data_IF_566616539163
#
_entry.id   IF_566616539163
#
_cell.length_a   1.000
_cell.length_b   1.000
_cell.length_c   1.000
_cell.angle_alpha   90.00
_cell.angle_beta   90.00
_cell.angle_gamma   90.00
#
_symmetry.space_group_name_H-M   'P 1'
#
loop_
_entity.id
_entity.type
_entity.pdbx_description
1 polymer ?
#
# COMPACT_ATOMS: atom_id res chain seq x y z
N UNK A 1 26.93 -58.29 8.64
CA UNK A 1 26.95 -57.97 7.34
C UNK A 1 26.08 -57.04 6.64
N UNK A 2 26.27 -55.84 6.49
CA UNK A 2 25.61 -55.26 5.28
C UNK A 2 25.45 -53.89 5.49
N UNK A 3 26.86 -52.80 5.12
CA UNK A 3 27.05 -51.79 4.99
C UNK A 3 26.23 -50.89 4.57
N UNK A 4 25.55 -49.53 5.11
CA UNK A 4 24.42 -48.68 4.44
C UNK A 4 25.66 -48.03 3.68
N UNK A 5 25.80 -47.79 1.98
CA UNK A 5 26.38 -46.58 1.30
C UNK A 5 24.99 -45.93 1.09
N UNK A 6 25.81 -43.88 1.42
CA UNK A 6 24.48 -43.60 1.26
C UNK A 6 24.68 -42.72 -0.36
N UNK A 7 24.18 -43.15 -1.09
CA UNK A 7 23.93 -42.21 -2.64
C UNK A 7 23.81 -40.58 -2.47
N UNK A 8 24.68 -39.86 -2.86
CA UNK A 8 24.23 -38.28 -2.95
C UNK A 8 22.96 -38.18 -3.93
N UNK A 9 22.05 -37.55 -3.61
CA UNK A 9 20.87 -36.88 -4.54
C UNK A 9 21.69 -35.76 -5.46
N UNK A 10 22.13 -35.93 -6.34
CA UNK A 10 22.48 -34.05 -6.84
C UNK A 10 21.27 -33.66 -7.61
N UNK A 11 20.47 -32.72 -6.87
CA UNK A 11 19.46 -31.55 -7.33
C UNK A 11 19.99 -31.06 -8.81
N UNK A 12 19.81 -31.38 -9.66
CA UNK A 12 20.05 -30.65 -10.91
C UNK A 12 19.22 -30.08 -11.33
N UNK A 13 19.49 -28.56 -11.22
CA UNK A 13 18.79 -27.45 -11.56
C UNK A 13 18.31 -27.22 -12.97
N UNK A 14 17.20 -27.79 -13.60
CA UNK A 14 16.08 -27.57 -14.61
C UNK A 14 16.31 -25.97 -15.31
N UNK A 15 17.17 -25.46 -15.69
CA UNK A 15 16.81 -24.34 -16.39
C UNK A 15 16.90 -24.32 -17.75
N UNK A 16 15.13 -24.26 -17.62
CA UNK A 16 14.56 -24.58 -19.27
C UNK A 16 15.13 -23.52 -20.02
N UNK A 17 16.01 -23.43 -21.05
CA UNK A 17 16.07 -22.64 -21.88
C UNK A 17 15.37 -22.30 -22.95
N UNK A 18 14.18 -21.86 -22.90
CA UNK A 18 13.25 -21.82 -24.48
C UNK A 18 14.25 -21.36 -25.52
N UNK A 19 15.02 -21.94 -26.18
CA UNK A 19 15.56 -21.30 -27.57
C UNK A 19 14.01 -21.74 -28.24
N UNK A 20 13.31 -20.45 -28.64
CA UNK A 20 12.34 -20.14 -29.52
C UNK A 20 13.24 -20.57 -31.28
N UNK A 21 13.17 -21.69 -31.88
CA UNK A 21 13.59 -21.50 -33.05
C UNK A 21 12.29 -21.02 -33.75
N UNK A 22 12.28 -19.92 -34.56
CA UNK A 22 11.38 -19.19 -35.29
C UNK A 22 11.69 -19.54 -36.62
N UNK A 23 10.77 -20.44 -37.51
CA UNK A 23 10.72 -20.76 -38.43
C UNK A 23 10.00 -19.34 -39.44
N UNK A 24 10.70 -18.08 -39.85
CA UNK A 24 10.12 -17.24 -40.61
C UNK A 24 8.98 -17.75 -41.47
N UNK A 25 7.47 -18.00 -41.84
CA UNK A 25 6.57 -17.54 -42.38
C UNK A 25 6.58 -16.42 -43.19
N UNK A 26 6.81 -16.00 -44.32
CA UNK A 26 7.49 -14.94 -45.06
C UNK A 26 5.62 -14.41 -45.33
N UNK A 27 5.21 -13.41 -44.39
CA UNK A 27 4.53 -12.52 -44.68
C UNK A 27 4.65 -11.32 -45.43
N UNK A 28 4.62 -11.01 -46.89
CA UNK A 28 4.81 -9.92 -47.46
C UNK A 28 4.17 -8.57 -46.98
N UNK A 29 4.44 -7.99 -45.86
CA UNK A 29 3.98 -6.40 -45.89
C UNK A 29 5.06 -6.27 -43.93
N UNK A 30 5.62 -5.59 -44.74
CA UNK A 30 7.16 -5.01 -43.62
C UNK A 30 6.53 -4.00 -43.31
N UNK A 31 6.04 -3.43 -42.75
CA UNK A 31 5.04 -2.37 -41.71
C UNK A 31 6.10 -2.87 -40.57
N UNK A 32 7.21 -1.76 -40.52
CA UNK A 32 7.90 -1.75 -39.35
C UNK A 32 7.27 -0.98 -38.17
N UNK A 33 7.00 -1.27 -36.99
CA UNK A 33 6.40 -0.51 -36.18
C UNK A 33 6.91 0.04 -35.08
N UNK A 34 7.57 1.15 -34.88
CA UNK A 34 8.07 1.23 -33.42
C UNK A 34 7.53 0.57 -31.95
N UNK A 35 8.25 0.19 -30.84
CA UNK A 35 7.94 0.54 -29.34
C UNK A 35 6.83 0.82 -29.50
N UNK A 36 5.79 0.47 -28.45
CA UNK A 36 5.16 1.93 -27.58
C UNK A 36 5.78 2.13 -25.88
N UNK A 37 5.66 3.15 -25.55
CA UNK A 37 5.75 3.75 -24.24
C UNK A 37 5.54 4.44 -23.81
N UNK A 38 5.18 4.36 -22.46
CA UNK A 38 4.66 5.31 -21.47
C UNK A 38 5.60 6.27 -20.10
N UNK A 39 5.23 7.03 -19.77
CA UNK A 39 6.16 8.33 -18.55
C UNK A 39 5.72 7.75 -17.74
N UNK A 40 5.99 7.54 -16.41
CA UNK A 40 5.71 7.14 -15.25
C UNK A 40 5.27 8.75 -15.11
N UNK A 41 3.57 8.50 -14.34
CA UNK A 41 3.07 10.15 -14.03
C UNK A 41 3.75 10.53 -12.37
N UNK A 42 3.87 9.53 -11.84
CA UNK A 42 4.39 9.84 -10.28
C UNK A 42 5.94 10.30 -10.37
N UNK A 43 6.37 11.40 -10.11
CA UNK A 43 7.61 11.82 -9.48
C UNK A 43 8.48 11.16 -8.36
N UNK A 44 9.33 10.90 -7.93
CA UNK A 44 10.25 10.79 -6.38
C UNK A 44 11.34 11.10 -6.65
N UNK A 45 11.43 11.73 -5.11
CA UNK A 45 13.11 11.54 -4.29
C UNK A 45 13.07 13.15 -5.48
N UNK A 46 12.55 14.12 -5.49
CA UNK A 46 12.59 15.41 -5.82
C UNK A 46 13.53 16.39 -4.97
N UNK A 47 14.87 16.73 -5.58
CA UNK A 47 15.62 17.44 -4.70
C UNK A 47 15.74 19.02 -5.25
N UNK A 48 17.23 19.79 -4.88
CA UNK A 48 17.43 20.55 -5.58
C UNK A 48 18.17 20.53 -6.59
N UNK A 49 18.27 19.29 -6.85
CA UNK A 49 19.56 19.02 -7.87
C UNK A 49 18.93 17.48 -8.72
N UNK A 50 18.07 16.98 -8.60
CA UNK A 50 17.97 15.82 -8.97
C UNK A 50 16.22 15.47 -8.77
N UNK A 51 15.38 14.37 -9.19
CA UNK A 51 14.42 13.72 -9.61
C UNK A 51 14.60 12.29 -9.92
N UNK A 52 13.86 11.26 -9.40
CA UNK A 52 13.23 10.23 -10.04
C UNK A 52 11.99 10.11 -11.19
N UNK A 53 12.21 9.63 -12.17
CA UNK A 53 11.27 9.31 -12.87
C UNK A 53 11.48 7.69 -13.82
N UNK A 54 10.13 7.38 -14.38
CA UNK A 54 10.13 5.98 -14.95
C UNK A 54 9.58 5.94 -16.26
N UNK A 55 9.88 4.67 -16.97
CA UNK A 55 9.14 4.22 -18.17
C UNK A 55 8.58 3.08 -18.14
N UNK A 56 7.44 2.45 -18.80
CA UNK A 56 7.00 1.31 -19.19
C UNK A 56 6.97 1.41 -20.81
N UNK A 57 7.56 0.29 -21.40
CA UNK A 57 7.40 0.06 -23.06
C UNK A 57 6.24 -1.13 -22.85
N UNK A 58 5.18 -0.85 -23.47
CA UNK A 58 3.84 -1.30 -23.56
C UNK A 58 3.68 -2.05 -24.64
N UNK A 59 4.22 -1.74 -26.07
CA UNK A 59 4.42 -2.82 -26.89
C UNK A 59 6.26 -2.79 -27.01
N UNK A 60 6.47 -3.75 -27.55
CA UNK A 60 7.71 -4.12 -28.65
C UNK A 60 7.94 -3.20 -29.28
N UNK A 61 6.83 -3.47 -30.48
CA UNK A 61 6.84 -3.50 -31.87
C UNK A 61 6.83 -4.43 -32.41
N UNK A 62 7.65 -3.89 -33.59
CA UNK A 62 8.23 -5.27 -34.90
C UNK A 62 9.65 -5.48 -34.72
N UNK A 63 10.72 -4.53 -34.30
CA UNK A 63 11.93 -5.04 -34.03
C UNK A 63 12.39 -4.63 -32.30
N UNK A 64 13.52 -5.24 -32.44
CA UNK A 64 14.30 -5.15 -30.90
C UNK A 64 14.92 -4.32 -30.47
N UNK A 65 13.88 -3.56 -29.55
CA UNK A 65 14.68 -2.54 -28.76
C UNK A 65 16.10 -2.53 -28.55
N UNK A 66 16.78 -1.07 -28.60
CA UNK A 66 17.95 -0.84 -29.11
C UNK A 66 18.55 -0.14 -27.61
N UNK A 67 18.22 0.65 -27.07
CA UNK A 67 17.78 1.60 -25.94
C UNK A 67 16.27 1.88 -25.38
N UNK A 68 16.60 1.86 -23.93
CA UNK A 68 15.31 3.02 -22.95
C UNK A 68 16.00 3.98 -22.23
N UNK A 69 15.05 4.81 -21.86
CA UNK A 69 15.56 5.46 -21.13
C UNK A 69 14.69 6.82 -20.59
N UNK A 70 15.05 8.35 -20.17
CA UNK A 70 14.22 9.34 -20.00
C UNK A 70 14.93 10.24 -20.76
N UNK A 71 14.11 11.60 -21.52
CA UNK A 71 14.50 12.87 -22.18
C UNK A 71 14.02 13.85 -21.22
N UNK A 72 14.91 14.88 -21.07
CA UNK A 72 14.21 16.18 -20.22
C UNK A 72 14.97 17.52 -20.80
N UNK A 73 14.25 18.36 -20.67
CA UNK A 73 14.82 19.66 -21.20
C UNK A 73 14.28 20.98 -19.70
N UNK A 74 14.37 22.02 -20.17
CA UNK A 74 13.74 22.89 -19.47
C UNK A 74 13.41 23.67 -20.28
N UNK A 75 13.78 24.07 -21.30
CA UNK A 75 13.06 24.74 -22.36
C UNK A 75 11.93 24.21 -23.14
N UNK A 76 12.35 22.85 -23.59
CA UNK A 76 11.37 22.19 -24.74
C UNK A 76 10.26 21.20 -23.83
N UNK A 77 9.20 21.83 -24.14
CA UNK A 77 7.96 20.86 -23.64
C UNK A 77 7.91 19.70 -23.66
N UNK A 78 8.44 19.07 -25.03
CA UNK A 78 8.47 18.22 -25.39
C UNK A 78 9.70 17.67 -25.92
N UNK A 79 10.35 17.19 -24.95
CA UNK A 79 11.70 16.83 -25.17
C UNK A 79 12.27 15.13 -25.97
N UNK A 80 12.98 15.44 -26.79
CA UNK A 80 13.16 13.91 -27.97
C UNK A 80 15.10 13.63 -27.32
N UNK A 81 15.17 12.95 -27.90
CA UNK A 81 16.77 12.32 -27.82
C UNK A 81 17.28 13.04 -28.72
N UNK A 82 17.30 14.25 -29.34
CA UNK A 82 17.81 15.89 -29.31
C UNK A 82 17.97 16.45 -28.10
N UNK A 83 17.16 16.32 -27.17
CA UNK A 83 17.43 16.83 -26.03
C UNK A 83 18.37 16.48 -25.12
N UNK A 84 18.31 16.50 -23.50
CA UNK A 84 19.43 15.78 -22.66
C UNK A 84 18.74 14.49 -22.31
N UNK A 85 19.89 13.31 -22.89
CA UNK A 85 18.97 11.97 -22.40
C UNK A 85 19.89 11.09 -21.22
N UNK A 86 18.70 10.59 -20.70
CA UNK A 86 19.83 9.31 -19.84
C UNK A 86 19.22 7.96 -20.45
N UNK A 87 20.02 7.32 -20.76
CA UNK A 87 19.99 5.93 -20.90
C UNK A 87 19.86 5.04 -19.69
N UNK A 88 18.66 4.22 -19.60
CA UNK A 88 19.02 2.87 -18.60
C UNK A 88 19.73 1.76 -19.13
N UNK A 89 20.88 1.31 -17.95
CA UNK A 89 21.94 0.68 -18.16
C UNK A 89 21.56 -0.92 -18.26
N UNK A 90 19.99 -1.17 -18.32
CA UNK A 90 19.53 -2.46 -18.71
C UNK A 90 18.33 -2.23 -19.69
N UNK A 91 18.33 -3.32 -20.55
CA UNK A 91 17.14 -3.41 -21.85
C UNK A 91 16.35 -3.55 -20.97
N UNK A 92 15.48 -3.14 -20.05
CA UNK A 92 14.27 -4.09 -19.42
C UNK A 92 13.14 -2.80 -20.06
N UNK A 93 11.87 -4.01 -19.88
CA UNK A 93 10.60 -3.40 -20.10
C UNK A 93 10.47 -2.24 -19.24
N UNK A 94 10.71 -2.64 -17.84
CA UNK A 94 10.41 -1.17 -17.19
C UNK A 94 11.40 -0.89 -16.04
N UNK A 95 11.52 0.57 -15.86
CA UNK A 95 12.71 0.99 -15.29
C UNK A 95 12.72 2.37 -14.73
N UNK A 96 13.04 3.14 -13.41
CA UNK A 96 12.81 4.05 -12.88
C UNK A 96 14.74 4.86 -12.82
N UNK A 97 14.51 6.05 -13.14
CA UNK A 97 16.03 6.08 -13.11
C UNK A 97 15.87 7.67 -13.00
N UNK A 98 16.79 7.86 -11.85
CA UNK A 98 17.05 9.50 -11.20
C UNK A 98 17.83 10.29 -12.47
N UNK A 99 17.28 11.50 -12.70
CA UNK A 99 18.10 12.38 -13.41
C UNK A 99 18.75 13.10 -12.29
N UNK A 100 20.07 14.08 -12.21
CA UNK A 100 21.06 15.14 -11.29
C UNK A 100 21.55 16.01 -11.92
N UNK A 101 22.34 16.64 -11.38
CA UNK A 101 22.74 17.51 -11.93
C UNK A 101 21.94 18.76 -12.37
N UNK A 102 20.66 18.65 -11.99
CA UNK A 102 19.51 19.68 -12.03
C UNK A 102 20.13 21.09 -11.38
N UNK A 103 19.63 22.41 -12.09
CA UNK A 103 19.52 23.32 -11.76
C UNK A 103 18.60 23.41 -10.58
N UNK A 104 18.50 24.19 -9.12
CA UNK A 104 17.85 24.37 -8.32
C UNK A 104 16.70 25.43 -8.56
N UNK A 105 15.22 25.10 -8.21
CA UNK A 105 14.06 25.85 -8.35
C UNK A 105 13.57 25.57 -10.33
N UNK A 106 14.57 25.08 -11.12
CA UNK A 106 14.20 25.22 -12.14
C UNK A 106 13.06 23.97 -12.59
N UNK A 107 12.16 24.39 -13.53
CA UNK A 107 11.51 23.27 -14.27
C UNK A 107 11.63 22.76 -15.71
N UNK A 108 11.55 21.75 -15.16
CA UNK A 108 11.89 20.25 -16.26
C UNK A 108 10.63 19.41 -16.93
N UNK A 109 10.43 19.38 -18.32
CA UNK A 109 9.45 18.50 -18.86
C UNK A 109 10.83 17.50 -18.96
N UNK A 110 9.86 15.58 -18.57
CA UNK A 110 10.46 14.64 -18.84
C UNK A 110 9.50 13.71 -20.03
N UNK A 111 10.11 13.07 -20.49
CA UNK A 111 9.47 12.05 -21.19
C UNK A 111 10.11 10.63 -20.88
N UNK A 112 9.95 9.55 -21.09
CA UNK A 112 10.17 8.51 -21.35
C UNK A 112 10.27 7.52 -22.89
N UNK A 113 11.52 7.40 -23.34
CA UNK A 113 11.76 6.80 -24.74
C UNK A 113 11.99 5.55 -24.66
N UNK A 114 11.64 4.79 -25.88
CA UNK A 114 12.19 3.69 -26.28
C UNK A 114 12.89 3.55 -27.91
N UNK A 115 14.07 2.87 -28.72
CA UNK A 115 14.36 3.07 -29.67
C UNK A 115 14.54 1.90 -30.26
N UNK A 116 14.08 1.47 -31.25
CA UNK A 116 14.43 0.36 -32.12
C UNK A 116 14.51 0.58 -33.79
N UNK A 117 14.90 -0.79 -34.69
CA UNK A 117 15.14 -0.13 -35.68
C UNK A 117 14.37 0.44 -36.48
N UNK A 118 12.78 -0.08 -36.07
CA UNK A 118 11.55 0.80 -36.60
C UNK A 118 10.79 2.36 -36.33
N UNK A 119 12.27 2.76 -35.40
CA UNK A 119 11.98 4.35 -34.38
C UNK A 119 12.59 4.44 -33.24
N UNK A 120 11.61 5.55 -32.94
CA UNK A 120 11.96 6.14 -31.64
C UNK A 120 11.09 6.42 -30.57
N UNK A 121 10.22 5.82 -29.55
CA UNK A 121 8.92 6.36 -29.38
C UNK A 121 9.43 7.15 -28.06
N UNK A 122 8.16 8.02 -27.87
CA UNK A 122 7.65 8.72 -26.54
C UNK A 122 6.77 8.49 -25.87
N UNK A 123 7.11 8.55 -24.51
CA UNK A 123 5.52 8.41 -23.64
C UNK A 123 4.68 9.89 -23.38
N UNK A 124 4.54 10.13 -22.74
CA UNK A 124 3.49 11.45 -22.10
C UNK A 124 4.62 12.36 -21.72
N UNK A 125 4.49 13.62 -21.70
CA UNK A 125 5.67 14.79 -20.63
C UNK A 125 5.02 14.84 -19.78
N UNK A 126 5.93 14.49 -18.77
CA UNK A 126 5.65 14.61 -17.24
C UNK A 126 6.33 16.58 -17.05
N UNK A 127 6.14 17.03 -15.88
CA UNK A 127 6.52 18.50 -15.78
C UNK A 127 6.71 18.24 -14.05
N UNK A 128 8.34 18.58 -14.02
CA UNK A 128 8.47 18.92 -12.18
C UNK A 128 9.77 20.04 -12.45
N UNK A 129 9.37 20.50 -10.97
CA UNK A 129 10.07 21.55 -10.66
C UNK A 129 11.30 21.26 -9.41
N UNK A 130 12.46 21.22 -9.72
CA UNK A 130 13.38 21.20 -8.57
C UNK A 130 13.27 21.87 -7.37
N UNK A 131 13.11 21.76 -6.07
CA UNK A 131 13.51 22.55 -4.70
C UNK A 131 14.25 24.04 -5.40
N UNK A 132 13.62 24.52 -4.60
CA UNK A 132 14.81 26.13 -4.68
C UNK A 132 15.81 25.96 -3.74
N UNK A 133 15.62 25.41 -2.54
CA UNK A 133 16.70 25.43 -1.30
C UNK A 133 16.33 23.82 -0.81
N UNK A 134 17.10 23.12 -0.43
CA UNK A 134 17.41 21.57 0.47
C UNK A 134 15.86 22.20 1.96
N UNK A 135 15.14 21.54 1.88
CA UNK A 135 14.35 21.74 2.93
C UNK A 135 14.93 20.49 3.68
N UNK A 136 15.15 20.22 4.52
CA UNK A 136 15.80 19.24 5.76
C UNK A 136 14.35 18.84 6.50
N UNK A 137 13.63 18.16 5.41
CA UNK A 137 12.22 17.43 6.16
C UNK A 137 13.39 16.32 6.99
N UNK A 138 13.33 16.45 8.27
CA UNK A 138 13.44 15.06 9.26
C UNK A 138 12.76 14.41 9.86
N UNK A 139 12.33 12.87 9.44
CA UNK A 139 11.39 12.25 10.17
C UNK A 139 12.19 11.56 11.47
N UNK A 140 11.96 11.76 12.32
CA UNK A 140 12.26 11.25 13.81
C UNK A 140 11.53 9.92 13.73
N UNK A 141 11.92 8.65 14.20
CA UNK A 141 11.18 7.58 14.24
C UNK A 141 11.80 7.30 15.62
N UNK A 142 11.07 6.60 16.64
CA UNK A 142 11.07 6.04 18.20
C UNK A 142 10.20 4.93 18.19
N UNK A 143 10.54 4.62 19.32
CA UNK A 143 9.39 3.31 19.74
C UNK A 143 8.55 4.10 20.81
N UNK A 144 7.08 3.66 20.17
CA UNK A 144 5.83 4.85 20.80
C UNK A 144 5.69 3.69 22.07
N UNK A 145 5.43 2.27 22.03
CA UNK A 145 5.00 1.10 22.28
C UNK A 145 5.13 -0.26 22.22
N UNK A 146 5.22 -1.14 23.03
CA UNK A 146 5.52 -2.70 22.91
C UNK A 146 7.18 -2.70 23.34
N UNK A 147 7.49 -3.66 23.78
CA UNK A 147 8.51 -4.59 24.40
C UNK A 147 9.63 -5.03 23.31
N UNK A 148 9.32 -5.42 22.02
CA UNK A 148 9.49 -6.04 21.41
C UNK A 148 9.57 -7.61 21.21
N UNK A 149 8.86 -8.19 22.02
CA UNK A 149 8.62 -9.34 22.62
C UNK A 149 7.03 -9.65 22.04
N UNK A 150 7.07 -10.89 21.41
CA UNK A 150 5.69 -11.59 20.82
C UNK A 150 5.08 -11.54 22.55
N UNK A 151 3.60 -11.32 22.43
CA UNK A 151 2.81 -11.33 23.64
C UNK A 151 1.82 -10.51 24.18
N UNK A 152 1.21 -10.93 25.11
CA UNK A 152 -0.02 -9.44 25.41
C UNK A 152 0.39 -9.68 26.63
N UNK A 153 0.89 -8.33 27.23
CA UNK A 153 1.11 -7.40 28.25
C UNK A 153 0.32 -6.42 28.30
N UNK A 154 -0.46 -5.70 29.51
CA UNK A 154 -1.10 -4.41 29.58
C UNK A 154 0.30 -3.98 30.42
N UNK A 155 -0.18 -2.21 30.58
CA UNK A 155 1.26 -2.17 31.18
C UNK A 155 1.71 -0.41 30.96
N UNK A 156 2.28 -0.14 31.14
CA UNK A 156 3.40 1.10 30.55
C UNK A 156 4.41 0.58 29.13
N UNK A 157 4.19 2.03 28.15
CA UNK A 157 4.23 2.00 26.95
C UNK A 157 5.47 0.45 26.58
N UNK A 158 6.48 1.14 26.93
CA UNK A 158 7.48 -0.15 26.73
C UNK A 158 7.76 -1.64 27.41
N UNK A 159 6.92 -1.57 28.56
CA UNK A 159 6.27 -2.99 29.35
C UNK A 159 5.31 -3.72 28.71
N UNK A 160 4.88 -3.16 27.64
CA UNK A 160 3.55 -3.63 27.09
C UNK A 160 4.01 -4.93 26.31
N UNK A 161 3.12 -5.71 25.95
CA UNK A 161 3.66 -6.76 24.97
C UNK A 161 2.77 -6.83 23.38
N UNK A 162 2.99 -6.56 22.65
CA UNK A 162 1.88 -7.54 21.14
C UNK A 162 2.28 -8.55 21.05
N UNK A 163 2.12 -8.81 19.98
CA UNK A 163 1.98 -10.14 18.39
C UNK A 163 1.50 -9.72 17.49
N UNK A 164 2.33 -9.38 16.53
CA UNK A 164 1.97 -8.85 15.26
C UNK A 164 0.93 -7.95 14.93
N UNK A 165 0.90 -6.57 15.85
CA UNK A 165 -0.33 -5.60 15.60
C UNK A 165 -0.02 -5.49 13.79
N UNK A 166 -1.35 -5.38 13.71
CA UNK A 166 -2.27 -4.50 12.09
C UNK A 166 -2.48 -3.56 12.23
N UNK A 167 -3.76 -2.96 11.60
CA UNK A 167 -4.68 -1.87 11.42
C UNK A 167 -4.70 -1.08 12.77
N UNK A 168 -4.89 0.10 12.93
CA UNK A 168 -4.88 1.01 13.78
C UNK A 168 -5.41 1.91 13.24
N UNK A 169 -6.64 2.72 14.37
CA UNK A 169 -7.01 3.94 14.29
C UNK A 169 -7.49 4.90 15.93
N UNK A 170 -7.08 5.96 15.58
CA UNK A 170 -7.23 7.07 16.85
C UNK A 170 -8.45 7.72 16.85
N UNK A 171 -8.91 7.92 18.06
CA UNK A 171 -9.99 8.54 18.68
C UNK A 171 -9.37 9.92 18.38
N UNK A 172 -10.81 10.97 18.85
CA UNK A 172 -10.46 12.28 18.53
C UNK A 172 -9.60 12.95 19.86
N UNK A 173 -9.46 12.33 20.91
CA UNK A 173 -8.75 12.32 22.25
C UNK A 173 -7.00 11.98 22.07
N UNK A 174 -7.23 11.25 20.99
CA UNK A 174 -5.86 11.00 20.25
C UNK A 174 -5.54 9.55 21.08
N UNK A 175 -6.03 8.92 22.03
CA UNK A 175 -5.87 7.32 22.14
C UNK A 175 -5.68 6.10 20.51
N UNK A 176 -4.98 5.42 20.77
CA UNK A 176 -4.59 4.27 19.30
C UNK A 176 -5.39 3.37 19.66
N UNK A 177 -6.62 2.93 19.30
CA UNK A 177 -6.65 1.29 18.96
C UNK A 177 -5.92 0.63 18.13
N UNK A 178 -5.42 -0.87 18.16
CA UNK A 178 -4.49 -1.57 17.57
C UNK A 178 -5.53 -2.63 17.30
N UNK A 179 -5.55 -3.89 16.27
CA UNK A 179 -5.85 -5.09 16.39
C UNK A 179 -4.12 -5.82 16.55
N UNK A 180 -4.35 -6.53 17.71
CA UNK A 180 -2.76 -6.99 18.06
C UNK A 180 -3.35 -8.82 17.52
N UNK A 181 -3.34 -8.74 16.57
CA UNK A 181 -3.90 -9.93 15.38
C UNK A 181 -3.69 -11.34 16.13
N UNK A 182 -2.44 -12.03 16.80
CA UNK A 182 -2.26 -13.04 17.04
C UNK A 182 -2.48 -13.38 18.10
N UNK A 183 -2.87 -12.45 19.13
CA UNK A 183 -3.23 -12.44 20.50
C UNK A 183 -4.95 -12.30 20.63
N UNK A 184 -5.30 -11.52 19.43
CA UNK A 184 -7.07 -11.70 18.91
C UNK A 184 -7.40 -10.93 20.14
N UNK A 185 -7.13 -9.85 20.12
CA UNK A 185 -7.08 -8.76 21.02
C UNK A 185 -7.59 -7.26 20.11
N UNK A 186 -8.30 -6.11 20.44
CA UNK A 186 -8.19 -4.99 20.32
C UNK A 186 -7.41 -4.41 21.25
N UNK A 187 -6.36 -3.71 21.45
CA UNK A 187 -5.76 -2.97 22.40
C UNK A 187 -5.68 -1.40 21.86
N UNK A 188 -5.79 -0.70 23.28
CA UNK A 188 -5.57 0.81 23.42
C UNK A 188 -4.38 1.18 24.14
N UNK A 189 -3.98 2.08 23.39
CA UNK A 189 -2.41 3.24 23.92
C UNK A 189 -3.10 4.60 23.73
N UNK A 190 -3.36 4.71 24.81
CA UNK A 190 -3.28 6.43 25.40
C UNK A 190 -2.20 7.65 25.17
N UNK A 191 -2.65 9.03 24.98
CA UNK A 191 -1.28 9.52 24.36
C UNK A 191 0.27 9.44 25.55
N UNK A 192 -0.37 8.99 26.65
CA UNK A 192 0.89 9.24 27.78
C UNK A 192 1.56 7.73 27.85
N UNK A 193 1.19 6.99 26.51
CA UNK A 193 1.87 5.20 26.50
C UNK A 193 1.20 4.54 27.08
N UNK A 194 0.48 4.55 28.00
CA UNK A 194 -0.55 3.11 28.73
C UNK A 194 -0.90 2.50 27.60
N UNK A 195 -1.16 1.03 27.69
CA UNK A 195 -1.80 0.44 26.86
C UNK A 195 -2.08 -0.73 27.65
N UNK A 196 -3.92 -0.66 27.30
CA UNK A 196 -4.20 -1.74 27.91
C UNK A 196 -5.67 -2.60 27.36
N UNK A 197 -5.80 -3.42 27.40
CA UNK A 197 -6.91 -4.15 26.45
C UNK A 197 -8.20 -3.76 26.76
N UNK A 198 -8.93 -3.38 25.43
CA UNK A 198 -10.09 -2.77 25.18
C UNK A 198 -11.28 -3.93 24.91
N UNK A 199 -10.76 -4.67 24.49
CA UNK A 199 -12.01 -6.16 23.88
C UNK A 199 -11.49 -7.35 22.97
N UNK A 200 -11.56 -8.00 23.74
CA UNK A 200 -11.54 -9.52 23.68
C UNK A 200 -10.74 -10.51 24.67
N UNK A 201 -11.12 -11.66 24.70
CA UNK A 201 -10.86 -12.38 25.35
C UNK A 201 -9.22 -13.23 25.34
N UNK A 202 -8.81 -13.11 24.39
CA UNK A 202 -7.45 -13.23 23.66
C UNK A 202 -7.71 -15.19 22.99
N UNK A 203 -9.44 -15.20 23.30
CA UNK A 203 -9.53 -16.71 22.89
C UNK A 203 -9.35 -16.92 21.20
N UNK A 204 -9.05 -17.48 20.64
CA UNK A 204 -9.44 -17.92 19.38
C UNK A 204 -10.49 -18.40 18.88
N UNK A 205 -11.57 -17.46 18.23
CA UNK A 205 -13.28 -17.83 18.02
C UNK A 205 -14.04 -16.93 17.41
N UNK A 206 -15.02 -16.86 17.66
CA UNK A 206 -15.95 -15.91 17.43
C UNK A 206 -17.21 -16.11 18.48
N UNK A 207 -17.41 -15.05 19.07
CA UNK A 207 -18.14 -14.59 20.29
C UNK A 207 -18.68 -13.31 20.69
N UNK A 208 -20.20 -12.43 20.79
CA UNK A 208 -20.31 -11.65 20.59
C UNK A 208 -20.67 -11.24 22.25
N UNK A 209 -20.48 -10.15 22.76
CA UNK A 209 -20.90 -9.40 24.04
C UNK A 209 -19.87 -9.02 24.59
N UNK A 210 -19.34 -8.82 25.74
CA UNK A 210 -19.05 -7.25 26.38
C UNK A 210 -17.55 -8.04 26.07
N UNK A 211 -16.48 -7.07 26.73
CA UNK A 211 -14.83 -6.85 25.92
C UNK A 211 -14.19 -8.16 27.16
N UNK A 212 -14.55 -8.54 27.70
CA UNK A 212 -13.76 -9.52 28.42
C UNK A 212 -14.26 -11.13 27.91
N UNK A 213 -15.19 -11.39 26.98
CA UNK A 213 -15.64 -12.38 26.60
C UNK A 213 -15.90 -12.58 25.66
N UNK A 214 -16.16 -11.45 24.66
CA UNK A 214 -15.74 -11.28 23.08
C UNK A 214 -14.21 -11.90 22.33
N UNK A 215 -14.87 -13.00 21.41
CA UNK A 215 -13.74 -13.84 21.21
C UNK A 215 -13.79 -13.23 19.63
N UNK A 216 -12.47 -13.22 18.75
CA UNK A 216 -12.04 -13.19 17.51
C UNK A 216 -11.19 -14.12 16.90
N UNK A 217 -10.79 -14.09 15.94
CA UNK A 217 -10.33 -14.58 15.10
C UNK A 217 -9.41 -13.93 14.26
N UNK A 218 -8.06 -13.72 14.49
CA UNK A 218 -7.34 -12.44 13.88
C UNK A 218 -8.03 -11.64 13.16
N UNK A 219 -8.05 -10.55 14.25
CA UNK A 219 -8.85 -9.31 13.91
C UNK A 219 -7.49 -8.04 13.44
N UNK A 220 -7.78 -7.46 12.00
CA UNK A 220 -6.78 -7.15 10.66
C UNK A 220 -7.24 -5.56 11.20
N UNK A 221 -7.96 -4.37 10.17
CA UNK A 221 -8.05 -3.35 10.67
C UNK A 221 -9.49 -3.08 11.36
N UNK A 222 -9.21 -1.41 11.65
CA UNK A 222 -10.05 -0.95 12.52
C UNK A 222 -10.23 0.59 11.72
N UNK A 223 -11.82 1.15 12.10
CA UNK A 223 -12.06 2.28 11.54
C UNK A 223 -13.06 2.70 12.84
N UNK A 224 -13.18 4.10 12.97
CA UNK A 224 -13.92 4.74 14.29
C UNK A 224 -15.09 5.77 13.52
N UNK A 225 -15.84 5.67 14.13
CA UNK A 225 -17.05 6.68 13.88
C UNK A 225 -17.15 8.10 14.65
N UNK A 226 -17.84 8.78 14.26
CA UNK A 226 -17.77 10.33 15.32
C UNK A 226 -18.49 9.73 16.47
N UNK A 227 -19.20 8.83 16.96
CA UNK A 227 -19.53 8.30 18.42
C UNK A 227 -18.79 7.56 18.98
N UNK A 228 -17.34 7.20 18.39
CA UNK A 228 -15.93 6.31 18.91
C UNK A 228 -16.89 5.09 19.23
N UNK A 229 -17.35 4.83 18.38
CA UNK A 229 -17.86 3.16 17.77
C UNK A 229 -16.36 2.60 16.67
N UNK A 230 -15.91 1.61 17.07
CA UNK A 230 -14.49 0.82 16.33
C UNK A 230 -15.93 -0.12 15.69
N UNK A 231 -15.32 0.06 14.44
CA UNK A 231 -15.47 -1.45 13.30
C UNK A 231 -14.22 -2.01 13.09
N UNK A 232 -14.30 -3.18 13.22
CA UNK A 232 -13.48 -4.15 12.72
C UNK A 232 -13.50 -5.00 11.86
N UNK A 233 -12.48 -5.41 10.90
CA UNK A 233 -12.35 -6.69 10.18
C UNK A 233 -11.90 -7.64 10.92
N UNK A 234 -12.67 -8.87 11.38
CA UNK A 234 -12.37 -10.39 11.97
C UNK A 234 -12.14 -11.07 10.58
N UNK A 235 -10.75 -11.03 10.47
CA UNK A 235 -10.58 -11.35 8.85
C UNK A 235 -10.48 -13.13 9.21
N UNK A 236 -10.29 -14.26 10.27
CA UNK A 236 -10.06 -15.60 10.21
C UNK A 236 -11.74 -15.59 10.47
N UNK A 237 -12.76 -14.83 10.73
CA UNK A 237 -13.85 -15.09 11.08
C UNK A 237 -14.99 -14.81 9.74
N UNK A 238 -14.10 -14.19 8.66
CA UNK A 238 -15.11 -13.56 7.66
C UNK A 238 -15.89 -12.35 7.95
N UNK A 239 -15.85 -11.81 9.23
CA UNK A 239 -17.02 -10.91 10.33
C UNK A 239 -16.69 -9.31 9.50
N UNK A 240 -17.25 -8.69 9.91
CA UNK A 240 -17.09 -7.33 10.10
C UNK A 240 -17.84 -6.99 11.51
N UNK A 241 -17.16 -6.42 12.69
CA UNK A 241 -17.49 -6.20 14.34
C UNK A 241 -17.51 -5.04 14.57
N UNK A 242 -19.07 -4.07 14.71
CA UNK A 242 -19.13 -3.01 15.70
C UNK A 242 -18.71 -3.33 17.27
N UNK A 243 -17.98 -2.46 17.61
CA UNK A 243 -17.18 -2.06 19.20
C UNK A 243 -17.76 -0.98 19.82
N UNK A 244 -18.62 -0.68 20.20
CA UNK A 244 -19.06 0.35 21.44
C UNK A 244 -17.94 0.90 22.03
N UNK A 245 -18.05 2.25 22.77
CA UNK A 245 -17.01 2.55 23.60
C UNK A 245 -16.99 1.94 24.86
N UNK A 246 -17.45 1.21 25.35
CA UNK A 246 -17.95 0.34 26.28
C UNK A 246 -17.25 -0.71 26.48
N UNK A 247 -16.59 -1.44 25.04
CA UNK A 247 -15.81 -2.15 24.55
C UNK A 247 -16.93 -3.72 24.21
N UNK A 248 -18.17 -3.26 24.04
CA UNK A 248 -19.20 -4.38 23.89
C UNK A 248 -18.85 -4.65 22.58
N UNK A 249 -18.75 -5.70 21.84
CA UNK A 249 -18.37 -6.23 20.41
C UNK A 249 -19.81 -7.12 20.10
N UNK A 250 -20.36 -7.07 18.85
CA UNK A 250 -21.64 -7.25 17.80
C UNK A 250 -21.27 -7.82 16.53
N UNK A 251 -21.35 -8.74 15.91
CA UNK A 251 -21.79 -8.69 14.76
C UNK A 251 -22.55 -7.98 13.84
N UNK A 252 -21.50 -7.06 12.86
CA UNK A 252 -22.34 -6.00 12.39
C UNK A 252 -22.43 -6.30 10.93
N UNK A 253 -22.08 -7.74 10.36
CA UNK A 253 -22.61 -7.82 8.90
C UNK A 253 -21.42 -8.84 8.85
N UNK A 254 -21.58 -10.20 8.05
CA UNK A 254 -20.99 -11.36 7.44
C UNK A 254 -21.35 -12.68 8.02
N UNK A 255 -21.97 -13.69 7.21
CA UNK A 255 -22.52 -15.34 7.68
C UNK A 255 -21.40 -15.49 8.28
N UNK A 256 -19.94 -15.24 8.25
CA UNK A 256 -19.02 -16.47 8.83
C UNK A 256 -18.41 -17.60 7.82
N UNK A 257 -19.36 -17.48 6.85
CA UNK A 257 -18.64 -18.55 5.56
C UNK A 257 -18.18 -17.42 4.79
N UNK A 258 -16.64 -18.21 4.57
CA UNK A 258 -15.81 -17.71 3.28
C UNK A 258 -16.94 -17.78 2.29
N UNK A 259 -16.93 -16.23 1.56
CA UNK A 259 -17.58 -16.49 0.11
C UNK A 259 -17.67 -15.24 -0.49
N UNK A 260 -18.63 -14.99 -1.25
CA UNK A 260 -19.13 -13.58 -2.37
C UNK A 260 -20.98 -13.68 -2.21
N UNK A 261 -21.22 -12.96 -1.24
CA UNK A 261 -22.69 -12.90 -1.79
C UNK A 261 -23.31 -11.63 -0.91
N UNK A 262 -23.59 -10.77 -1.66
CA UNK A 262 -24.38 -9.49 -1.65
C UNK A 262 -25.96 -9.45 -0.70
N UNK A 263 -26.11 -8.56 -0.09
CA UNK A 263 -27.45 -8.94 0.85
C UNK A 263 -28.15 -7.92 1.39
N UNK A 264 -29.55 -7.84 1.33
CA UNK A 264 -30.38 -6.32 2.10
C UNK A 264 -30.54 -6.75 3.50
N UNK A 265 -29.58 -7.86 4.08
CA UNK A 265 -29.18 -8.06 5.46
C UNK A 265 -27.91 -8.21 5.48
N UNK A 266 -27.17 -7.40 6.61
CA UNK A 266 -25.71 -7.73 6.53
C UNK A 266 -25.36 -8.94 7.18
N UNK A 267 -25.99 -9.70 7.80
CA UNK A 267 -25.62 -10.77 8.16
C UNK A 267 -26.03 -11.91 7.46
N UNK A 268 -26.48 -12.22 6.02
CA UNK A 268 -26.35 -12.91 5.64
C UNK A 268 -25.23 -12.86 4.28
N UNK A 269 -24.60 -11.54 4.47
CA UNK A 269 -24.01 -11.58 3.42
C UNK A 269 -22.45 -11.93 3.54
N UNK A 270 -21.72 -12.43 2.56
CA UNK A 270 -20.35 -13.07 2.86
C UNK A 270 -19.05 -12.84 2.18
N UNK A 271 -18.18 -12.96 3.10
CA UNK A 271 -16.80 -12.10 2.79
C UNK A 271 -15.98 -13.21 2.72
N UNK A 272 -14.81 -12.76 2.10
CA UNK A 272 -13.77 -13.68 2.26
C UNK A 272 -11.83 -12.71 2.68
N UNK A 273 -12.19 -13.17 4.07
CA UNK A 273 -10.35 -12.68 4.93
C UNK A 273 -10.88 -11.00 4.45
N UNK A 274 -11.76 -10.39 5.09
CA UNK A 274 -12.01 -9.15 5.06
C UNK A 274 -10.64 -8.41 6.00
N UNK A 275 -10.07 -7.78 4.98
CA UNK A 275 -8.67 -6.80 5.64
C UNK A 275 -9.01 -5.50 6.18
N UNK A 276 -9.03 -4.72 4.88
CA UNK A 276 -9.54 -3.25 5.29
C UNK A 276 -10.67 -2.24 5.59
N UNK A 277 -10.88 -1.47 6.22
CA UNK A 277 -11.84 -1.11 6.51
C UNK A 277 -11.89 0.36 6.73
N UNK A 278 -12.75 1.61 6.08
CA UNK A 278 -13.23 2.54 6.72
C UNK A 278 -14.40 2.81 7.05
N UNK A 279 -14.85 4.22 7.44
CA UNK A 279 -16.23 4.52 7.34
C UNK A 279 -16.19 6.01 7.19
N UNK A 280 -17.53 6.35 6.29
CA UNK A 280 -17.87 7.69 5.52
C UNK A 280 -18.95 9.02 6.50
N UNK A 281 -18.19 9.84 6.13
CA UNK A 281 -19.40 11.03 6.67
C UNK A 281 -20.63 10.56 7.22
N UNK A 282 -21.45 9.84 6.23
CA UNK A 282 -22.60 9.40 6.29
C UNK A 282 -22.83 7.76 7.39
N UNK A 283 -22.11 7.57 7.49
CA UNK A 283 -21.46 6.41 8.81
C UNK A 283 -21.72 4.53 7.83
N UNK A 284 -21.65 5.30 6.44
CA UNK A 284 -21.55 3.70 5.77
C UNK A 284 -20.41 3.39 5.87
N UNK A 285 -20.32 2.34 5.84
CA UNK A 285 -18.87 1.27 5.84
C UNK A 285 -18.10 0.78 4.68
N UNK A 286 -16.95 0.80 4.34
CA UNK A 286 -16.36 0.25 3.43
C UNK A 286 -15.31 -0.62 3.58
N UNK A 287 -15.62 -1.93 3.36
CA UNK A 287 -14.38 -3.20 3.64
C UNK A 287 -13.93 -3.62 2.36
N UNK A 288 -12.55 -4.15 2.76
CA UNK A 288 -11.73 -4.41 1.33
C UNK A 288 -11.71 -6.22 1.84
N UNK A 289 -12.63 -6.47 1.05
CA UNK A 289 -12.63 -8.26 0.81
C UNK A 289 -12.01 -8.48 0.17
N UNK A 290 -10.86 -8.64 0.68
CA UNK A 290 -9.39 -8.95 -0.08
C UNK A 290 -9.33 -10.15 -1.02
N UNK A 291 -9.81 -11.24 -0.37
CA UNK A 291 -9.46 -12.56 -1.26
C UNK A 291 -10.62 -12.78 -2.37
N UNK A 292 -11.70 -12.02 -2.20
CA UNK A 292 -12.55 -11.61 -3.81
C UNK A 292 -12.12 -10.48 -4.57
N UNK A 293 -11.22 -9.20 -4.36
CA UNK A 293 -10.76 -8.54 -5.04
C UNK A 293 -11.62 -7.52 -5.33
N UNK A 294 -12.51 -7.17 -3.98
CA UNK A 294 -13.45 -5.71 -4.47
C UNK A 294 -13.02 -5.27 -2.94
N UNK A 295 -14.49 -3.97 -3.27
CA UNK A 295 -14.56 -2.76 -2.34
C UNK A 295 -15.76 -3.00 -2.32
N UNK A 296 -16.45 -3.65 -0.73
CA UNK A 296 -17.83 -3.37 -0.53
C UNK A 296 -18.06 -2.69 0.13
N UNK A 297 -19.57 -2.39 0.41
CA UNK A 297 -20.43 -1.22 1.45
C UNK A 297 -21.44 -1.89 2.15
N UNK A 298 -21.16 -1.01 3.11
CA UNK A 298 -22.45 -1.61 4.07
C UNK A 298 -22.73 -0.65 4.83
N UNK A 299 -24.15 -0.41 4.22
CA UNK A 299 -25.17 0.92 4.32
C UNK A 299 -25.43 1.06 5.50
N UNK A 300 -26.35 2.39 6.48
CA UNK A 300 -26.46 2.58 7.62
C UNK A 300 -27.78 1.57 7.88
N UNK A 301 -28.24 1.21 6.78
CA UNK A 301 -29.61 0.10 6.28
C UNK A 301 -29.31 -1.22 6.87
N UNK A 302 -28.05 -1.35 6.83
CA UNK A 302 -27.56 -3.09 6.86
C UNK A 302 -27.67 -3.62 5.44
N UNK A 303 -27.65 -2.74 4.35
CA UNK A 303 -27.72 -3.32 3.32
C UNK A 303 -26.00 -3.94 2.57
N UNK A 304 -25.37 -4.84 2.19
CA UNK A 304 -24.11 -5.25 1.61
C UNK A 304 -24.12 -4.69 0.22
N UNK A 305 -23.23 -4.20 -0.33
CA UNK A 305 -23.34 -4.26 -2.12
C UNK A 305 -21.77 -4.35 -2.24
N UNK A 306 -21.49 -4.45 -3.55
CA UNK A 306 -20.12 -4.18 -3.78
C UNK A 306 -19.94 -2.60 -4.43
N UNK A 307 -19.21 -1.99 -4.22
CA UNK A 307 -19.10 -0.77 -4.32
C UNK A 307 -18.06 -0.63 -5.65
N UNK A 308 -16.67 -1.12 -5.97
CA UNK A 308 -16.01 -1.76 -6.77
C UNK A 308 -14.95 -2.96 -6.89
N UNK A 309 -14.94 -3.17 -8.09
CA UNK A 309 -14.01 -4.18 -7.78
C UNK A 309 -15.39 -5.31 -8.44
N UNK A 310 -14.69 -5.79 -9.99
CA UNK A 310 -15.47 -7.28 -10.30
C UNK A 310 -14.74 -8.55 -10.19
N UNK A 311 -12.84 -8.15 -9.87
CA UNK A 311 -12.49 -9.48 -9.18
C UNK A 311 -10.78 -9.16 -9.38
N UNK A 312 -10.14 -10.20 -10.09
CA UNK A 312 -8.67 -9.89 -9.65
C UNK A 312 -8.39 -9.69 -11.03
N UNK A 313 -7.24 -8.39 -11.00
CA UNK A 313 -7.05 -7.47 -12.37
C UNK A 313 -6.58 -6.35 -11.70
N UNK A 314 -6.17 -4.95 -12.41
CA UNK A 314 -5.31 -3.73 -12.49
C UNK A 314 -6.30 -3.11 -13.18
N UNK A 315 -7.28 -2.65 -13.62
CA UNK A 315 -8.16 -2.58 -14.63
C UNK A 315 -8.54 -1.55 -13.75
N UNK A 316 -8.71 0.52 -14.19
CA UNK A 316 -8.98 1.64 -13.80
C UNK A 316 -10.64 1.79 -14.93
N UNK A 317 -11.29 1.27 -14.05
CA UNK A 317 -12.51 2.17 -14.28
C UNK A 317 -13.80 1.87 -13.35
N UNK A 318 -15.19 2.40 -13.55
CA UNK A 318 -16.13 2.37 -12.83
C UNK A 318 -16.93 1.31 -12.70
N UNK A 319 -17.04 1.17 -10.91
CA UNK A 319 -17.61 0.21 -10.30
C UNK A 319 -17.27 -1.13 -10.12
N UNK A 320 -17.61 -2.04 -10.91
CA UNK A 320 -17.57 -3.29 -10.72
C UNK A 320 -16.57 -3.80 -11.85
N UNK A 321 -16.74 -2.76 -13.01
CA UNK A 321 -15.71 -2.77 -14.63
C UNK A 321 -14.29 -2.60 -13.72
N UNK A 322 -13.94 -2.17 -12.56
CA UNK A 322 -12.60 -1.72 -11.76
C UNK A 322 -12.33 -2.83 -11.65
N UNK A 323 -10.46 -3.15 -11.46
CA UNK A 323 -10.03 -4.83 -10.73
C UNK A 323 -9.00 -4.47 -10.10
N UNK A 324 -9.02 -5.31 -9.04
CA UNK A 324 -8.28 -5.04 -7.57
C UNK A 324 -7.76 -6.02 -7.85
N UNK A 325 -6.56 -6.57 -6.77
CA UNK A 325 -5.98 -7.48 -6.16
C UNK A 325 -5.76 -7.41 -5.29
N UNK A 326 -6.18 -8.44 -4.22
CA UNK A 326 -6.24 -8.49 -2.98
C UNK A 326 -5.75 -7.16 -1.79
N UNK A 327 -6.89 -6.16 -2.08
CA UNK A 327 -6.87 -5.17 -1.60
C UNK A 327 -6.51 -5.07 -0.10
N UNK A 328 -6.29 -4.19 0.32
CA UNK A 328 -5.64 -3.83 2.15
C UNK A 328 -6.27 -2.60 2.74
N UNK A 329 -5.19 -1.70 3.05
CA UNK A 329 -5.83 -0.17 3.45
C UNK A 329 -7.15 0.67 3.36
N UNK A 330 -7.64 0.95 3.70
CA UNK A 330 -8.81 1.46 3.20
C UNK A 330 -8.58 3.11 4.36
N UNK A 331 -8.57 4.32 3.62
CA UNK A 331 -8.23 5.78 4.16
C UNK A 331 -9.56 6.87 3.27
N UNK A 332 -10.36 7.62 3.66
CA UNK A 332 -11.22 8.64 3.23
C UNK A 332 -9.84 9.87 3.16
N UNK A 333 -9.98 10.57 2.15
CA UNK A 333 -9.92 11.90 1.95
C UNK A 333 -10.94 13.19 2.31
N UNK A 334 -10.38 14.34 2.72
CA UNK A 334 -11.63 15.22 2.90
C UNK A 334 -12.81 15.72 1.84
N UNK A 335 -12.40 15.16 1.12
CA UNK A 335 -13.43 15.20 -0.10
C UNK A 335 -14.10 14.17 -0.32
N UNK A 336 -14.08 12.96 0.75
CA UNK A 336 -14.99 11.87 0.71
C UNK A 336 -14.61 10.95 -0.57
N UNK A 337 -13.64 11.08 -1.11
CA UNK A 337 -12.60 10.04 -2.04
C UNK A 337 -12.15 9.14 -1.31
N UNK A 338 -12.64 7.67 -1.30
CA UNK A 338 -11.81 6.29 -1.04
C UNK A 338 -10.79 6.21 -1.63
N UNK A 339 -9.28 6.08 -0.80
CA UNK A 339 -8.14 5.79 -1.32
C UNK A 339 -7.94 4.22 -0.72
N UNK A 340 -7.50 3.32 -1.69
CA UNK A 340 -7.11 1.65 -1.28
C UNK A 340 -5.88 1.42 -1.48
N UNK A 341 -5.00 0.71 -0.52
CA UNK A 341 -3.45 -0.02 -0.69
C UNK A 341 -4.30 -1.55 -1.35
N UNK A 342 -4.17 -1.34 -2.81
CA UNK A 342 -3.91 -2.52 -4.02
C UNK A 342 -2.87 -3.58 -3.62
N UNK A 343 -2.87 -4.04 -2.70
CA UNK A 343 -1.31 -4.83 -2.32
C UNK A 343 -1.44 -5.69 -3.18
N UNK A 344 -1.56 -6.54 -4.10
CA UNK A 344 -1.29 -7.49 -4.89
C UNK A 344 -0.77 -6.50 -6.32
N UNK A 345 -1.20 -5.39 -6.51
CA UNK A 345 -1.07 -4.78 -7.85
C UNK A 345 -0.05 -3.56 -6.74
N UNK A 346 0.86 -3.61 -6.07
CA UNK A 346 2.01 -2.58 -5.79
C UNK A 346 1.27 -1.01 -5.95
N UNK A 347 0.29 -0.58 -5.71
CA UNK A 347 -0.54 0.64 -5.93
C UNK A 347 -1.49 0.83 -5.23
N UNK A 348 -1.27 2.24 -5.28
CA UNK A 348 -2.84 2.93 -4.72
C UNK A 348 -3.14 3.26 -5.48
N UNK A 349 -4.87 2.92 -5.55
CA UNK A 349 -6.06 3.67 -5.84
C UNK A 349 -6.62 4.45 -5.29
N UNK A 350 -7.76 5.52 -6.19
CA UNK A 350 -8.11 6.29 -5.58
C UNK A 350 -10.05 5.87 -6.04
N UNK A 351 -10.97 5.99 -5.24
CA UNK A 351 -12.21 5.18 -5.86
C UNK A 351 -13.28 6.65 -5.40
N UNK A 352 -13.73 7.76 -6.24
CA UNK A 352 -14.76 8.95 -6.23
C UNK A 352 -15.94 8.25 -5.83
N UNK A 353 -16.72 9.41 -5.10
CA UNK A 353 -18.30 8.87 -4.38
C UNK A 353 -19.05 8.42 -5.92
N UNK A 354 -19.04 8.42 -7.32
CA UNK A 354 -19.38 8.19 -8.05
C UNK A 354 -18.87 6.56 -8.70
N UNK A 355 -18.11 6.20 -7.70
CA UNK A 355 -17.38 4.69 -7.98
C UNK A 355 -16.38 4.59 -8.98
N UNK A 356 -15.94 5.79 -9.61
CA UNK A 356 -14.92 6.03 -10.31
C UNK A 356 -13.08 5.95 -10.18
N UNK A 357 -12.90 4.34 -10.46
CA UNK A 357 -11.49 4.44 -9.73
C UNK A 357 -10.51 4.09 -10.81
N UNK A 358 -9.10 5.15 -10.20
CA UNK A 358 -7.77 5.72 -10.36
C UNK A 358 -7.14 5.15 -10.48
N UNK A 359 -5.72 4.72 -10.58
CA UNK A 359 -4.11 4.56 -10.38
C UNK A 359 -4.14 6.03 -9.91
N UNK A 360 -2.96 6.29 -8.73
CA UNK A 360 -2.47 7.29 -7.55
C UNK A 360 -1.53 7.03 -7.99
N UNK A 361 -0.74 6.00 -7.54
CA UNK A 361 0.73 5.65 -7.50
C UNK A 361 0.95 3.97 -7.53
N UNK A 362 1.86 3.96 -7.80
CA UNK A 362 2.36 2.34 -7.70
C UNK A 362 1.91 1.35 -9.17
N UNK A 363 2.52 0.32 -9.84
CA UNK A 363 1.78 -0.53 -10.36
C UNK A 363 3.08 -1.94 -10.40
N UNK A 364 2.01 -3.06 -11.05
CA UNK A 364 3.47 -4.48 -11.11
C UNK A 364 4.08 -4.44 -11.61
N UNK A 365 4.44 -3.47 -12.69
CA UNK A 365 6.06 -3.13 -13.25
C UNK A 365 6.85 -2.82 -13.13
N UNK A 366 6.65 -2.08 -12.28
CA UNK A 366 7.72 -0.53 -11.51
C UNK A 366 7.05 -0.91 -9.42
N UNK A 367 7.50 -2.09 -8.84
CA UNK A 367 7.69 -2.65 -7.61
C UNK A 367 8.83 -1.81 -7.00
N UNK A 368 10.00 -1.05 -7.30
CA UNK A 368 10.46 -0.01 -6.33
C UNK A 368 9.95 1.03 -6.03
N UNK A 369 8.59 1.84 -6.82
CA UNK A 369 8.02 2.98 -6.69
C UNK A 369 7.43 2.55 -4.83
N UNK A 370 6.44 1.95 -5.32
CA UNK A 370 5.91 0.67 -4.02
C UNK A 370 5.75 -0.51 -4.05
N UNK A 371 6.66 -0.54 -2.91
CA UNK A 371 6.50 -2.00 -2.71
C UNK A 371 5.30 -3.16 -2.27
N UNK A 372 5.22 -3.28 -1.06
CA UNK A 372 3.75 -3.64 -0.09
C UNK A 372 3.17 -3.05 0.20
N UNK A 373 2.40 -2.14 -0.24
CA UNK A 373 1.32 -1.25 0.74
C UNK A 373 -0.05 -1.49 1.33
N UNK A 374 0.54 -1.89 2.81
CA UNK A 374 -0.20 -2.74 3.51
C UNK A 374 -1.20 -1.83 4.10
N UNK A 375 -1.20 -0.67 4.43
CA UNK A 375 -1.80 0.60 5.23
C UNK A 375 -1.60 1.52 4.52
N UNK A 376 -2.79 2.71 4.72
CA UNK A 376 -3.05 3.92 4.40
C UNK A 376 -3.42 4.56 5.33
N UNK A 377 -2.58 5.62 5.34
CA UNK A 377 -3.37 7.21 6.08
C UNK A 377 -3.51 8.18 5.39
N UNK A 378 -4.50 9.14 5.34
CA UNK A 378 -4.55 10.44 5.06
C UNK A 378 -4.61 11.46 6.39
N UNK A 379 -3.89 12.25 6.10
CA UNK A 379 -3.77 13.82 7.39
C UNK A 379 -4.72 14.86 6.48
N UNK A 380 -5.03 15.77 7.80
CA UNK A 380 -5.92 17.10 7.52
C UNK A 380 -5.97 17.35 5.64
N UNK A 381 -4.38 17.59 5.62
CA UNK A 381 -3.99 18.37 4.53
C UNK A 381 -4.12 17.34 2.89
N UNK A 382 -4.64 16.53 3.18
CA UNK A 382 -4.83 15.31 1.88
C UNK A 382 -3.44 14.31 1.64
N UNK A 383 -2.27 14.62 2.53
CA UNK A 383 -0.81 13.61 2.17
C UNK A 383 -1.79 12.54 2.75
N UNK A 384 -1.16 11.56 1.97
CA UNK A 384 -1.19 9.99 1.72
C UNK A 384 -0.15 9.29 2.32
N UNK A 385 0.03 9.13 3.31
CA UNK A 385 1.35 7.95 4.02
C UNK A 385 0.52 6.28 3.79
N UNK A 386 1.84 6.08 3.11
CA UNK A 386 2.02 4.55 2.84
C UNK A 386 2.81 3.45 4.02
N UNK A 387 2.25 2.85 4.57
CA UNK A 387 2.82 1.70 5.52
C UNK A 387 3.70 0.49 4.51
N UNK A 388 4.74 0.97 3.65
CA UNK A 388 5.08 0.02 3.03
C UNK A 388 6.15 -1.37 3.24
N UNK A 389 5.25 -2.31 3.44
CA UNK A 389 5.58 -3.71 3.84
C UNK A 389 7.07 -4.35 3.91
N UNK A 390 7.79 -3.66 2.44
CA UNK A 390 9.16 -3.67 2.15
C UNK A 390 10.29 -3.01 3.37
N UNK A 391 9.76 -2.33 4.09
CA UNK A 391 10.20 -1.62 5.57
C UNK A 391 10.39 -0.31 5.67
N UNK A 392 9.39 0.73 5.09
CA UNK A 392 9.35 1.54 4.69
C UNK A 392 8.43 2.26 5.02
N UNK A 393 8.55 3.71 5.26
CA UNK A 393 7.02 4.74 5.20
C UNK A 393 7.28 5.65 3.98
N UNK A 394 6.10 5.72 3.10
CA UNK A 394 6.22 6.82 1.87
C UNK A 394 5.04 7.85 2.53
N UNK A 395 5.20 9.17 1.83
CA UNK A 395 4.31 10.13 1.89
C UNK A 395 4.25 10.75 -0.01
N UNK A 396 2.82 10.43 -0.24
CA UNK A 396 2.31 10.94 -1.46
C UNK A 396 2.14 12.60 -0.97
N UNK A 397 2.44 13.98 -1.73
CA UNK A 397 2.07 14.97 -1.14
C UNK A 397 0.87 15.27 -1.83
N UNK A 398 -0.52 15.78 -1.48
CA UNK A 398 -1.28 16.32 -2.41
C UNK A 398 -1.11 17.59 -2.84
N UNK A 399 -0.44 18.33 -2.50
CA UNK A 399 0.05 19.57 -3.02
C UNK A 399 0.90 19.49 -4.34
N UNK A 400 1.88 18.41 -4.00
CA UNK A 400 2.74 18.42 -5.53
C UNK A 400 2.65 17.51 -6.15
N UNK A 401 1.93 15.79 -6.32
CA UNK A 401 1.65 14.61 -6.00
C UNK A 401 3.29 14.05 -6.26
N UNK A 402 3.99 14.61 -5.41
CA UNK A 402 5.24 13.69 -5.39
C UNK A 402 5.46 12.62 -3.76
N UNK A 403 5.97 11.45 -4.48
CA UNK A 403 5.75 10.58 -3.48
C UNK A 403 7.34 10.13 -3.17
N UNK A 404 7.36 10.25 -1.57
CA UNK A 404 9.12 10.04 -1.06
C UNK A 404 9.08 9.31 -0.03
N UNK A 405 10.12 8.73 0.24
CA UNK A 405 10.13 7.68 1.60
C UNK A 405 10.20 8.40 2.85
N UNK A 406 9.77 8.54 3.54
CA UNK A 406 9.71 9.49 4.86
C UNK A 406 10.58 8.52 5.83
N UNK A 407 10.80 7.51 6.05
CA UNK A 407 11.32 6.75 7.01
C UNK A 407 11.71 5.22 6.64
N UNK A 408 13.09 4.55 7.16
CA UNK A 408 13.00 3.36 6.33
C UNK A 408 13.59 3.19 5.48
N UNK A 409 14.20 2.29 4.92
CA UNK A 409 14.39 1.50 3.23
C UNK A 409 14.02 0.46 3.06
N UNK A 410 13.49 0.74 1.45
CA UNK A 410 13.00 -0.86 1.02
C UNK A 410 14.37 -2.18 1.04
N UNK A 411 13.48 -2.98 1.24
CA UNK A 411 14.18 -4.11 1.47
C UNK A 411 15.07 -4.40 2.97
N UNK A 412 15.07 -3.67 3.28
CA UNK A 412 16.09 -3.15 4.63
C UNK A 412 15.25 -3.60 5.68
N UNK A 413 15.24 -4.50 6.15
CA UNK A 413 14.13 -5.03 7.67
C UNK A 413 15.07 -4.95 8.59
N UNK A 414 14.05 -4.82 9.68
CA UNK A 414 14.76 -4.52 11.24
C UNK A 414 14.25 -4.03 11.84
N UNK A 415 14.96 -3.26 12.95
CA UNK A 415 14.15 -2.45 14.09
C UNK A 415 15.59 -1.98 14.81
N UNK A 416 15.63 -0.42 14.59
CA UNK A 416 16.02 0.68 14.93
C UNK A 416 15.43 1.98 14.91
N UNK A 417 15.76 2.53 16.12
CA UNK A 417 14.68 4.13 16.23
C UNK A 417 16.23 4.74 15.55
N UNK A 418 15.65 6.20 15.04
CA UNK A 418 16.67 7.06 14.49
C UNK A 418 15.52 7.80 13.04
N UNK A 419 16.94 8.73 12.62
CA UNK A 419 16.10 9.30 11.86
C UNK A 419 15.79 8.72 9.86
N UNK A 420 15.00 9.32 9.23
CA UNK A 420 14.79 9.02 7.71
C UNK A 420 15.26 7.78 7.52
N UNK A 421 16.58 7.45 7.02
CA UNK A 421 16.39 5.57 6.63
C UNK A 421 17.13 5.07 7.42
N UNK A 422 18.48 5.62 8.30
CA UNK A 422 18.55 5.19 9.73
C UNK A 422 17.83 4.53 10.65
N UNK A 423 16.29 4.64 10.57
CA UNK A 423 15.14 3.88 11.27
C UNK A 423 15.10 2.72 10.39
N UNK A 424 14.73 1.60 11.40
CA UNK A 424 14.59 0.07 10.45
C UNK A 424 13.14 -0.17 11.18
N UNK A 425 11.90 -0.35 9.87
CA UNK A 425 11.09 -1.46 10.29
C UNK A 425 11.05 -3.17 9.60
N UNK A 426 10.30 -3.57 10.40
CA UNK A 426 9.99 -5.09 9.67
C UNK A 426 8.44 -5.25 9.70
N UNK A 427 8.09 -5.35 8.38
CA UNK A 427 7.10 -5.24 7.60
C UNK A 427 5.79 -4.45 8.63
N UNK A 428 5.98 -3.01 8.19
CA UNK A 428 4.91 -2.24 9.07
C UNK A 428 3.39 -2.47 8.18
N UNK A 429 2.50 -2.29 8.93
CA UNK A 429 1.40 -3.07 8.64
C UNK A 429 0.07 -2.16 8.67
N UNK A 430 0.38 -0.99 9.85
CA UNK A 430 -0.68 -0.65 10.05
C UNK A 430 -0.43 0.76 10.59
N UNK A 431 -1.25 1.73 9.66
CA UNK A 431 -0.76 3.55 9.96
C UNK A 431 -1.67 4.37 10.10
N UNK A 432 -1.19 5.23 11.26
CA UNK A 432 -2.64 6.60 11.27
C UNK A 432 -2.03 7.50 11.84
N UNK A 433 -2.76 8.67 12.15
CA UNK A 433 -2.36 10.08 11.78
C UNK A 433 -2.71 10.56 13.23
N UNK A 434 -1.75 11.29 14.35
CA UNK A 434 -2.49 11.72 15.42
C UNK A 434 -1.60 12.34 15.67
N UNK A 435 -2.04 13.99 15.75
CA UNK A 435 -1.25 15.60 16.45
C UNK A 435 -0.36 15.71 15.13
N UNK A 436 0.12 15.42 14.03
CA UNK A 436 0.64 15.56 12.96
C UNK A 436 2.00 14.84 13.06
N UNK A 437 1.74 13.79 14.09
CA UNK A 437 2.91 12.89 14.00
C UNK A 437 2.04 10.80 13.12
N UNK A 438 2.58 10.25 12.95
CA UNK A 438 2.36 9.24 12.35
C UNK A 438 2.69 7.77 13.30
N UNK A 439 1.53 7.60 13.67
CA UNK A 439 1.95 6.10 14.40
C UNK A 439 1.94 5.01 13.56
N UNK A 440 2.92 3.56 13.32
CA UNK A 440 2.89 2.85 12.72
C UNK A 440 3.10 1.59 12.96
N UNK A 441 2.08 0.12 12.91
CA UNK A 441 2.26 -0.96 13.43
C UNK A 441 3.62 -1.73 12.99
N UNK A 442 4.73 -2.27 13.55
CA UNK A 442 5.59 -2.76 13.19
C UNK A 442 5.39 -4.31 13.42
N UNK A 443 5.00 -4.96 12.53
CA UNK A 443 4.71 -6.38 12.16
C UNK A 443 5.42 -7.09 13.31
N UNK A 444 6.55 -7.37 12.33
CA UNK A 444 7.35 -8.49 12.96
C UNK A 444 8.13 -7.96 13.85
N UNK A 445 8.43 -6.68 14.55
CA UNK A 445 9.05 -5.95 15.36
C UNK A 445 8.49 -6.44 17.03
N UNK A 446 7.07 -6.28 16.65
CA UNK A 446 6.19 -6.20 17.75
C UNK A 446 5.85 -4.89 18.47
N UNK A 447 5.94 -3.97 17.58
CA UNK A 447 6.36 -2.46 18.12
C UNK A 447 4.85 -1.67 17.24
N UNK A 448 4.35 -0.66 18.34
CA UNK A 448 4.15 0.54 17.69
C UNK A 448 5.15 1.57 17.80
N UNK A 449 5.57 2.19 16.65
CA UNK A 449 6.42 3.03 16.17
C UNK A 449 5.86 4.56 16.02
N UNK A 450 6.31 5.59 16.88
CA UNK A 450 5.85 6.81 16.06
C UNK A 450 6.82 7.53 15.35
N UNK A 451 6.46 8.85 14.12
CA UNK A 451 7.27 8.80 13.44
C UNK A 451 6.73 10.90 13.53
N UNK A 452 8.04 11.53 13.90
CA UNK A 452 7.40 13.04 13.75
C UNK A 452 8.48 13.59 12.65
N UNK A 453 7.90 14.08 11.68
CA UNK A 453 8.02 15.12 10.76
C UNK A 453 8.42 16.62 11.12
N UNK A 454 9.53 17.02 10.83
CA UNK A 454 10.03 18.57 10.91
C UNK A 454 10.67 18.74 9.55
N UNK A 455 10.07 20.19 9.12
CA UNK A 455 10.49 20.68 8.23
C UNK A 455 11.79 21.33 7.94
#
# INVERSE_FOLDING_TARGET
>A
MRQFLPLPIKLATLVAFFALTITACKKDSTTTTAPTISTGTLLTDVTTTSFTSAGVVTDLGTSAITEVGLVYSSANQSPTTSDTKVANAALVANYAITISNLTPGTTYYVRAYATSAAGTSYGSTVKVTTQTAATATVATVSTFAGSGTAGYVDGGALAAQFNNPQGMVADAQGNIYVCDQFNHLVRKITPAGVVSTFCGSGALGHTDGPAATAAFYSPYALAVDKQNNLYMTDQGNNLVIKITPAGVATTLAGSGIAGYVNSNTALTAQFNAPRGIAVDASGNIYVADSNNSRIRMISTAGVVTTFAGGGIGFTDDTGALALFRTPTGLAFDTNGNLFVADYGNYAIRKITSAGVVTTVAGNRSITTLIGNPNAIAIDAANNLYIADGTGRVLRLQNSSGILNSIAGSASVYGFADGTNTAAKFNVPTGIVTVGGALYVADYNNNLIRKITITN
#
